data_IF_385117231947
#
_entry.id   IF_385117231947
#
_cell.length_a   1.000
_cell.length_b   1.000
_cell.length_c   1.000
_cell.angle_alpha   90.00
_cell.angle_beta   90.00
_cell.angle_gamma   90.00
#
_symmetry.space_group_name_H-M   'P 1'
#
loop_
_entity.id
_entity.type
_entity.pdbx_description
1 polymer ?
#
# COMPACT_ATOMS: atom_id res chain seq x y z
N UNK A 1 -37.58 -9.81 -1.69
CA UNK A 1 -36.72 -11.12 -1.50
C UNK A 1 -35.78 -11.94 -2.11
N UNK A 2 -36.09 -11.55 -3.59
CA UNK A 2 -35.75 -12.50 -4.39
C UNK A 2 -33.65 -11.65 -4.83
N UNK A 3 -33.62 -10.45 -4.78
CA UNK A 3 -32.22 -10.42 -4.46
C UNK A 3 -31.20 -10.95 -3.82
N UNK A 4 -31.32 -10.78 -2.61
CA UNK A 4 -30.41 -11.63 -1.58
C UNK A 4 -30.23 -13.07 -1.85
N UNK A 5 -31.18 -13.73 -2.33
CA UNK A 5 -30.81 -15.08 -3.14
C UNK A 5 -29.72 -15.02 -3.95
N UNK A 6 -30.07 -14.46 -5.18
CA UNK A 6 -29.03 -13.92 -6.51
C UNK A 6 -27.34 -13.75 -6.16
N UNK A 7 -27.62 -12.28 -5.19
CA UNK A 7 -25.87 -12.14 -4.80
C UNK A 7 -25.22 -12.66 -3.64
N UNK A 8 -25.86 -14.23 -2.87
CA UNK A 8 -25.11 -14.98 -2.14
C UNK A 8 -24.50 -16.13 -3.19
N UNK A 9 -25.09 -16.10 -4.28
CA UNK A 9 -24.65 -17.19 -5.16
C UNK A 9 -23.18 -17.18 -6.29
N UNK A 10 -23.52 -15.44 -6.68
CA UNK A 10 -22.42 -15.09 -7.56
C UNK A 10 -20.87 -14.91 -6.63
N UNK A 11 -21.28 -14.79 -4.71
CA UNK A 11 -20.26 -14.48 -4.23
C UNK A 11 -19.17 -16.01 -3.95
N UNK A 12 -20.90 -17.08 -3.72
CA UNK A 12 -20.46 -18.86 -3.37
C UNK A 12 -19.52 -19.17 -4.40
N UNK A 13 -19.89 -19.03 -5.85
CA UNK A 13 -19.52 -19.30 -7.08
C UNK A 13 -18.13 -18.43 -7.55
N UNK A 14 -17.85 -17.42 -7.33
CA UNK A 14 -16.12 -16.77 -7.08
C UNK A 14 -15.35 -17.74 -6.36
N UNK A 15 -15.45 -17.97 -5.30
CA UNK A 15 -14.68 -18.77 -3.81
C UNK A 15 -14.47 -20.24 -4.79
N UNK A 16 -15.20 -21.03 -5.12
CA UNK A 16 -15.92 -22.49 -5.47
C UNK A 16 -14.80 -22.27 -6.63
N UNK A 17 -14.66 -21.45 -7.69
CA UNK A 17 -13.92 -21.51 -9.09
C UNK A 17 -12.23 -21.10 -8.11
N UNK A 18 -12.51 -20.60 -7.75
CA UNK A 18 -10.73 -19.78 -7.01
C UNK A 18 -9.96 -21.04 -6.60
N UNK A 19 -11.11 -21.47 -5.55
CA UNK A 19 -11.02 -22.77 -4.97
C UNK A 19 -10.68 -24.50 -5.53
N UNK A 20 -10.98 -24.34 -7.12
CA UNK A 20 -11.15 -25.35 -7.29
C UNK A 20 -10.04 -25.49 -7.97
N UNK A 21 -9.44 -24.81 -8.27
CA UNK A 21 -8.17 -24.70 -9.13
C UNK A 21 -6.32 -24.31 -8.29
N UNK A 22 -4.95 -24.50 -8.95
CA UNK A 22 -4.16 -23.90 -8.03
C UNK A 22 -3.78 -22.65 -8.14
N UNK A 23 -3.37 -22.09 -7.12
CA UNK A 23 -3.17 -20.74 -6.34
C UNK A 23 -2.70 -19.91 -7.03
N UNK A 24 -1.92 -20.34 -8.21
CA UNK A 24 -1.33 -19.82 -9.46
C UNK A 24 -2.03 -19.23 -10.62
N UNK A 25 -3.56 -20.38 -10.71
CA UNK A 25 -4.56 -20.48 -11.61
C UNK A 25 -5.71 -19.25 -11.12
N UNK A 26 -6.35 -19.19 -9.87
CA UNK A 26 -7.47 -18.78 -8.73
C UNK A 26 -8.11 -17.38 -9.69
N UNK A 27 -7.07 -16.47 -10.21
CA UNK A 27 -6.58 -15.02 -10.43
C UNK A 27 -7.56 -15.45 -11.74
N UNK A 28 -6.61 -16.18 -13.24
CA UNK A 28 -7.58 -16.43 -13.98
C UNK A 28 -8.93 -17.24 -13.97
N UNK A 29 -9.42 -18.11 -13.43
CA UNK A 29 -10.18 -18.88 -13.28
C UNK A 29 -11.28 -18.38 -12.68
N UNK A 30 -10.91 -16.97 -11.34
CA UNK A 30 -12.14 -16.23 -11.27
C UNK A 30 -12.58 -14.86 -12.68
N UNK A 31 -11.49 -14.54 -13.56
CA UNK A 31 -11.64 -13.49 -14.46
C UNK A 31 -12.31 -14.28 -15.41
N UNK A 32 -11.78 -15.19 -15.83
CA UNK A 32 -12.85 -16.57 -16.99
C UNK A 32 -13.98 -16.64 -16.75
N UNK A 33 -14.70 -16.87 -15.55
CA UNK A 33 -16.03 -17.13 -14.69
C UNK A 33 -16.90 -15.76 -14.91
N UNK A 34 -16.10 -14.96 -14.64
CA UNK A 34 -16.77 -13.43 -14.67
C UNK A 34 -17.43 -12.88 -16.44
N UNK A 35 -15.88 -13.18 -17.27
CA UNK A 35 -15.68 -13.07 -18.88
C UNK A 35 -17.17 -13.52 -18.94
N UNK A 36 -17.12 -14.84 -18.96
CA UNK A 36 -18.39 -15.62 -19.87
C UNK A 36 -19.70 -15.34 -19.29
N UNK A 37 -19.99 -15.00 -17.67
CA UNK A 37 -20.91 -14.73 -17.19
C UNK A 37 -21.55 -13.28 -17.58
N UNK A 38 -20.93 -12.14 -18.23
CA UNK A 38 -21.18 -11.05 -18.74
C UNK A 38 -21.01 -11.12 -20.00
N UNK A 39 -20.61 -11.91 -20.92
CA UNK A 39 -20.00 -12.04 -22.13
C UNK A 39 -19.22 -11.28 -22.71
N UNK A 40 -18.61 -10.65 -21.70
CA UNK A 40 -17.06 -9.90 -21.88
C UNK A 40 -16.24 -10.62 -22.95
N UNK A 41 -15.90 -9.75 -23.54
CA UNK A 41 -14.98 -9.77 -25.19
C UNK A 41 -13.19 -10.55 -24.26
N UNK A 42 -12.95 -9.81 -23.31
CA UNK A 42 -11.84 -9.91 -22.70
C UNK A 42 -11.66 -9.75 -21.06
N UNK A 43 -11.01 -9.88 -20.56
CA UNK A 43 -10.84 -9.62 -19.03
C UNK A 43 -9.29 -9.91 -18.76
N UNK A 44 -8.75 -8.94 -18.25
CA UNK A 44 -7.33 -8.87 -17.66
C UNK A 44 -7.48 -8.69 -16.11
N UNK A 45 -6.39 -8.77 -15.10
CA UNK A 45 -6.10 -8.80 -13.97
C UNK A 45 -4.45 -7.92 -14.46
N UNK A 46 -4.43 -6.94 -13.69
CA UNK A 46 -3.37 -6.33 -13.77
C UNK A 46 -2.96 -5.82 -12.06
N UNK A 47 -1.78 -6.21 -11.62
CA UNK A 47 -1.33 -6.05 -10.41
C UNK A 47 -0.59 -4.63 -10.12
N UNK A 48 -0.69 -3.74 -8.99
CA UNK A 48 0.05 -3.01 -8.77
C UNK A 48 1.48 -3.21 -8.45
N UNK A 49 2.11 -2.13 -9.58
CA UNK A 49 3.49 -2.32 -8.55
C UNK A 49 4.19 -1.43 -6.84
N UNK A 50 4.93 -2.40 -6.81
CA UNK A 50 5.32 -1.81 -5.31
C UNK A 50 5.86 -0.19 -5.31
N UNK A 51 6.27 -0.03 -6.03
CA UNK A 51 6.50 1.94 -6.46
C UNK A 51 5.35 2.97 -6.28
N UNK A 52 4.12 1.91 -7.57
CA UNK A 52 2.69 2.47 -7.21
C UNK A 52 2.59 3.39 -8.28
N UNK A 53 3.36 3.71 -9.40
CA UNK A 53 3.97 3.96 -10.48
C UNK A 53 3.21 3.37 -11.85
N UNK A 54 3.20 1.91 -11.82
CA UNK A 54 3.01 0.90 -12.82
C UNK A 54 2.09 -0.10 -12.47
N UNK A 55 1.28 -0.91 -13.17
CA UNK A 55 0.24 -1.77 -13.61
C UNK A 55 1.16 -3.61 -14.17
N UNK A 56 1.42 -4.16 -13.75
CA UNK A 56 1.71 -5.49 -14.43
C UNK A 56 0.66 -6.34 -14.56
N UNK A 57 0.66 -6.60 -15.77
CA UNK A 57 -0.43 -7.78 -16.47
C UNK A 57 -0.39 -9.59 -16.21
N UNK A 58 -0.75 -9.48 -15.58
CA UNK A 58 -0.58 -10.67 -14.54
C UNK A 58 -1.48 -11.90 -15.50
N UNK A 59 -3.00 -11.60 -15.97
CA UNK A 59 -3.90 -12.87 -15.89
C UNK A 59 -4.49 -11.88 -17.38
N UNK A 60 -4.50 -12.51 -18.44
CA UNK A 60 -5.18 -12.08 -19.87
C UNK A 60 -5.95 -13.06 -20.48
N UNK A 61 -7.79 -13.27 -20.68
CA UNK A 61 -8.42 -14.20 -20.93
C UNK A 61 -8.86 -13.09 -21.98
N UNK A 62 -8.78 -13.85 -23.39
CA UNK A 62 -9.84 -13.18 -24.45
C UNK A 62 -10.86 -14.20 -24.65
N UNK A 63 -12.12 -14.19 -25.07
CA UNK A 63 -13.19 -15.23 -24.98
C UNK A 63 -13.82 -15.11 -26.62
N UNK A 64 -13.36 -14.29 -27.29
CA UNK A 64 -13.41 -14.05 -28.65
C UNK A 64 -13.16 -15.41 -29.58
N UNK A 65 -14.33 -16.38 -30.00
CA UNK A 65 -13.60 -16.99 -30.67
C UNK A 65 -13.22 -17.12 -31.80
N UNK A 66 -11.85 -17.20 -32.30
CA UNK A 66 -10.99 -16.95 -32.88
C UNK A 66 -10.86 -18.23 -33.47
N UNK A 67 -11.51 -19.26 -34.91
CA UNK A 67 -11.29 -20.31 -34.78
C UNK A 67 -9.64 -20.61 -35.66
N UNK A 68 -9.02 -21.35 -34.79
CA UNK A 68 -8.16 -22.70 -35.09
C UNK A 68 -7.08 -21.78 -34.29
N UNK A 69 -6.60 -22.98 -33.50
CA UNK A 69 -5.25 -22.77 -33.03
C UNK A 69 -4.90 -23.12 -31.55
N UNK A 70 -5.80 -24.15 -30.54
CA UNK A 70 -5.39 -24.61 -29.74
C UNK A 70 -4.26 -25.14 -28.86
N UNK A 71 -3.40 -25.29 -29.71
CA UNK A 71 -1.96 -25.46 -29.72
C UNK A 71 -1.27 -24.61 -29.46
N UNK A 72 -0.92 -23.51 -29.70
CA UNK A 72 -0.06 -22.48 -29.87
C UNK A 72 0.19 -21.98 -28.17
N UNK A 73 -0.89 -22.06 -27.42
CA UNK A 73 -1.11 -21.09 -26.08
C UNK A 73 -0.55 -21.64 -24.84
N UNK A 74 0.30 -22.52 -24.91
CA UNK A 74 1.01 -23.41 -23.49
C UNK A 74 2.60 -22.35 -23.92
N UNK A 75 2.84 -22.62 -25.12
CA UNK A 75 4.65 -22.11 -25.18
C UNK A 75 4.13 -20.69 -25.37
N UNK A 76 3.76 -20.09 -25.41
CA UNK A 76 3.24 -18.31 -25.25
C UNK A 76 3.22 -17.93 -23.98
N UNK A 77 2.92 -18.69 -23.01
CA UNK A 77 2.62 -18.25 -21.92
C UNK A 77 3.83 -18.04 -21.44
N UNK A 78 4.81 -19.11 -21.36
CA UNK A 78 6.38 -18.30 -20.53
C UNK A 78 6.60 -16.97 -20.33
N UNK A 79 6.52 -16.95 -22.37
CA UNK A 79 7.26 -15.92 -22.49
C UNK A 79 5.86 -14.62 -22.60
N UNK A 80 5.08 -14.87 -22.34
CA UNK A 80 4.14 -13.84 -21.81
C UNK A 80 3.81 -13.32 -20.16
N UNK A 81 4.73 -14.19 -19.28
CA UNK A 81 5.03 -14.04 -18.07
C UNK A 81 6.68 -13.34 -17.98
N UNK A 82 7.68 -13.78 -18.68
CA UNK A 82 8.64 -12.97 -18.83
C UNK A 82 9.06 -11.69 -19.69
N UNK A 83 7.43 -11.48 -20.15
CA UNK A 83 7.37 -9.89 -20.92
C UNK A 83 5.52 -9.23 -20.04
N UNK A 84 5.54 -9.26 -18.73
CA UNK A 84 4.98 -8.50 -17.98
C UNK A 84 4.71 -7.11 -18.97
N UNK A 85 3.90 -6.82 -19.09
CA UNK A 85 3.47 -5.27 -20.27
C UNK A 85 3.42 -4.30 -18.68
N UNK A 86 3.87 -4.34 -18.84
CA UNK A 86 4.00 -2.70 -17.76
C UNK A 86 3.37 -1.46 -18.12
N UNK A 87 2.16 -1.10 -17.55
CA UNK A 87 1.19 0.35 -17.82
C UNK A 87 2.05 1.30 -16.81
N UNK A 88 2.62 1.94 -17.67
CA UNK A 88 2.83 3.46 -16.05
C UNK A 88 1.72 3.82 -16.01
N UNK A 89 1.72 4.84 -15.22
CA UNK A 89 0.82 6.08 -14.72
C UNK A 89 1.02 7.59 -15.29
N UNK A 90 0.65 7.79 -16.06
CA UNK A 90 0.05 8.90 -17.23
C UNK A 90 -1.07 10.00 -16.89
N UNK A 91 -1.27 9.88 -15.93
CA UNK A 91 -2.68 10.60 -15.65
C UNK A 91 -4.18 10.18 -16.16
N UNK A 92 -4.19 9.54 -16.35
CA UNK A 92 -5.10 8.81 -17.35
C UNK A 92 -6.43 7.88 -16.88
N UNK A 93 -7.41 7.71 -17.24
CA UNK A 93 -8.16 6.83 -16.97
C UNK A 93 -7.81 5.62 -15.94
N UNK A 94 -6.56 5.26 -16.59
CA UNK A 94 -6.67 3.68 -14.89
C UNK A 94 -5.84 4.34 -13.93
N UNK A 95 -5.00 5.31 -14.27
CA UNK A 95 -4.52 6.07 -12.80
C UNK A 95 -5.48 6.81 -11.92
N UNK A 96 -6.27 7.01 -12.67
CA UNK A 96 -7.75 7.86 -11.93
C UNK A 96 -8.33 7.01 -11.04
N UNK A 97 -8.73 5.75 -12.08
CA UNK A 97 -9.39 4.99 -10.86
C UNK A 97 -8.51 4.09 -10.20
N UNK A 98 -7.75 4.22 -9.57
CA UNK A 98 -6.41 3.63 -8.86
C UNK A 98 -6.74 4.49 -7.80
N UNK A 99 -6.59 5.99 -7.94
CA UNK A 99 -6.11 7.18 -7.43
C UNK A 99 -7.56 7.05 -6.64
N UNK A 100 -8.61 6.76 -7.13
CA UNK A 100 -9.99 7.59 -6.54
C UNK A 100 -10.73 6.58 -5.98
N UNK A 101 -10.00 5.37 -6.70
CA UNK A 101 -10.81 3.48 -6.12
C UNK A 101 -12.03 3.67 -6.32
N UNK A 102 -12.83 3.96 -8.09
CA UNK A 102 -13.30 4.10 -8.41
C UNK A 102 -13.69 3.79 -9.56
N UNK A 103 -14.94 2.93 -10.57
CA UNK A 103 -14.96 2.29 -11.28
C UNK A 103 -15.05 3.30 -12.28
N UNK A 104 -14.43 2.93 -13.49
CA UNK A 104 -14.01 3.95 -14.75
C UNK A 104 -14.75 3.28 -16.12
N UNK A 105 -16.11 3.86 -16.86
CA UNK A 105 -16.28 3.14 -18.19
C UNK A 105 -15.64 4.33 -19.01
N UNK A 106 -15.21 3.25 -19.82
CA UNK A 106 -14.56 4.15 -21.05
C UNK A 106 -15.16 3.41 -22.59
N UNK A 107 -16.16 4.93 -23.23
CA UNK A 107 -16.73 4.44 -24.49
C UNK A 107 -15.93 3.83 -25.45
N UNK A 108 -16.33 3.35 -26.28
CA UNK A 108 -15.78 2.76 -27.60
C UNK A 108 -14.79 3.79 -28.35
N UNK A 109 -13.41 3.46 -28.28
CA UNK A 109 -12.03 4.54 -29.13
C UNK A 109 -11.43 5.53 -28.08
N UNK A 110 -12.04 5.84 -26.97
CA UNK A 110 -11.19 5.99 -25.79
C UNK A 110 -9.87 5.42 -25.50
N UNK A 111 -8.95 6.55 -25.91
CA UNK A 111 -7.85 5.96 -25.57
C UNK A 111 -7.30 6.01 -24.13
N UNK A 112 -6.36 5.14 -23.56
CA UNK A 112 -5.62 4.62 -22.52
C UNK A 112 -4.46 3.94 -22.21
N UNK A 113 -3.72 3.85 -21.37
CA UNK A 113 -2.22 3.06 -21.14
C UNK A 113 -2.53 1.99 -21.80
N UNK A 114 -3.58 1.23 -21.66
CA UNK A 114 -3.84 -0.49 -22.00
C UNK A 114 -4.47 -0.87 -23.69
N UNK A 115 -4.09 0.57 -24.36
CA UNK A 115 -4.83 0.60 -25.40
C UNK A 115 -5.90 1.24 -25.92
N UNK A 116 -6.52 0.88 -27.25
CA UNK A 116 -7.61 1.44 -27.91
C UNK A 116 -8.38 0.43 -27.76
N UNK A 117 -9.82 -0.02 -27.77
CA UNK A 117 -10.64 -0.97 -27.50
C UNK A 117 -11.36 -0.41 -28.60
N UNK A 118 -11.55 -0.40 -30.16
CA UNK A 118 -12.24 -0.12 -31.16
C UNK A 118 -13.75 -0.99 -30.96
N UNK A 119 -14.83 -0.24 -30.96
CA UNK A 119 -15.81 -0.73 -30.95
C UNK A 119 -16.57 -1.85 -29.73
N UNK A 120 -15.85 -1.22 -28.49
CA UNK A 120 -16.01 -2.27 -27.10
C UNK A 120 -15.86 -0.77 -26.07
N UNK A 121 -16.66 -1.73 -24.90
CA UNK A 121 -16.62 -0.61 -23.92
C UNK A 121 -15.50 -1.09 -22.93
N UNK A 122 -15.23 -0.38 -22.08
CA UNK A 122 -14.09 -0.99 -21.26
C UNK A 122 -14.39 -0.40 -19.80
N UNK A 123 -14.67 -1.50 -19.11
CA UNK A 123 -14.97 -0.99 -17.95
C UNK A 123 -13.23 -1.27 -16.60
N UNK A 124 -12.79 -0.18 -16.06
CA UNK A 124 -11.39 -0.23 -15.00
C UNK A 124 -12.05 -0.41 -13.84
N UNK A 125 -12.20 -1.28 -12.89
CA UNK A 125 -12.16 -1.54 -11.60
C UNK A 125 -11.41 -1.97 -10.78
N UNK A 126 -10.81 -1.23 -9.87
CA UNK A 126 -9.96 -1.09 -9.04
C UNK A 126 -9.78 -2.70 -8.06
N UNK A 127 -9.27 -3.41 -7.49
CA UNK A 127 -9.18 -3.99 -7.08
C UNK A 127 -8.65 -3.63 -5.70
N UNK A 128 -9.02 -3.65 -4.92
CA UNK A 128 -8.66 -2.82 -3.57
C UNK A 128 -9.23 -3.59 -2.24
N UNK A 129 -8.22 -3.58 -0.93
CA UNK A 129 -8.78 -3.58 0.60
C UNK A 129 -8.64 -2.76 1.47
N UNK A 130 -9.20 -2.42 2.25
CA UNK A 130 -9.36 -1.27 3.18
C UNK A 130 -7.69 -0.23 2.91
N UNK A 131 -8.34 0.22 1.60
CA UNK A 131 -7.77 1.71 1.12
C UNK A 131 -6.73 1.22 -0.05
N UNK A 132 -6.12 -0.20 0.58
CA UNK A 132 -5.09 -0.18 -0.34
C UNK A 132 -5.40 -1.08 -1.85
N UNK A 133 -4.16 -0.48 -2.59
CA UNK A 133 -4.63 -0.68 -3.97
C UNK A 133 -3.46 -2.17 -4.72
N UNK A 134 -4.51 -3.03 -4.69
CA UNK A 134 -3.76 -4.51 -5.06
C UNK A 134 -3.79 -4.48 -6.58
N UNK A 135 -4.80 -3.82 -7.13
CA UNK A 135 -4.44 -4.12 -8.55
C UNK A 135 -5.71 -3.38 -9.37
N UNK A 136 -5.62 -3.51 -10.35
CA UNK A 136 -6.90 -3.10 -11.50
C UNK A 136 -7.58 -4.58 -12.42
N UNK A 137 -9.05 -4.69 -12.40
CA UNK A 137 -9.73 -5.53 -13.12
C UNK A 137 -9.90 -4.60 -14.45
N UNK A 138 -9.72 -4.76 -15.78
CA UNK A 138 -9.59 -4.47 -17.04
C UNK A 138 -10.96 -5.60 -18.13
N UNK A 139 -12.18 -5.02 -18.32
CA UNK A 139 -13.05 -5.42 -18.59
C UNK A 139 -13.29 -4.59 -20.40
N UNK A 140 -13.65 -5.99 -21.41
CA UNK A 140 -14.12 -5.09 -22.67
C UNK A 140 -15.46 -5.74 -22.84
N UNK A 141 -16.30 -5.37 -22.74
CA UNK A 141 -17.98 -5.46 -23.44
C UNK A 141 -18.31 -5.20 -24.76
N UNK A 142 -19.14 -5.99 -25.09
CA UNK A 142 -19.69 -5.48 -26.92
C UNK A 142 -20.92 -4.36 -26.65
N UNK A 143 -21.62 -4.18 -25.47
CA UNK A 143 -22.04 -2.79 -25.42
C UNK A 143 -22.19 -2.29 -23.96
N UNK A 144 -22.31 -1.39 -23.74
CA UNK A 144 -22.77 -0.35 -22.51
C UNK A 144 -23.12 -1.24 -22.05
N UNK A 145 -22.53 -1.64 -20.52
CA UNK A 145 -23.18 -1.80 -20.22
C UNK A 145 -24.43 -1.75 -18.22
N UNK A 146 -25.40 -1.78 -18.12
CA UNK A 146 -26.37 -1.18 -16.99
C UNK A 146 -25.82 -1.16 -16.07
N UNK A 147 -26.05 -0.70 -14.97
CA UNK A 147 -25.82 -0.36 -13.43
C UNK A 147 -25.74 -1.46 -12.70
N UNK A 148 -26.38 -2.91 -13.25
CA UNK A 148 -26.39 -4.26 -12.38
C UNK A 148 -25.26 -4.45 -12.50
N UNK A 149 -24.49 -4.98 -13.77
CA UNK A 149 -23.58 -5.01 -14.43
C UNK A 149 -22.46 -4.37 -13.80
N UNK A 150 -22.49 -3.84 -13.63
CA UNK A 150 -21.19 -2.61 -13.17
C UNK A 150 -21.12 -3.09 -11.74
N UNK A 151 -22.27 -3.12 -11.02
CA UNK A 151 -22.02 -3.44 -9.77
C UNK A 151 -21.53 -4.96 -9.59
N UNK A 152 -21.86 -5.78 -10.47
CA UNK A 152 -21.64 -7.26 -10.24
C UNK A 152 -19.86 -7.34 -10.70
N UNK A 153 -19.54 -6.64 -11.50
CA UNK A 153 -17.81 -6.13 -11.93
C UNK A 153 -17.60 -5.55 -10.55
N UNK A 154 -17.87 -4.46 -9.88
CA UNK A 154 -17.40 -3.74 -8.28
C UNK A 154 -17.13 -5.15 -7.40
N UNK A 155 -18.44 -5.86 -7.62
CA UNK A 155 -18.25 -6.90 -6.42
C UNK A 155 -17.16 -7.54 -6.54
N UNK A 156 -17.46 -8.36 -8.02
CA UNK A 156 -15.91 -9.47 -8.03
C UNK A 156 -14.64 -8.31 -8.43
N UNK A 157 -14.55 -7.12 -8.41
CA UNK A 157 -12.96 -6.81 -8.15
C UNK A 157 -12.84 -6.99 -6.71
N UNK A 158 -13.97 -6.44 -5.86
CA UNK A 158 -13.59 -6.74 -4.51
C UNK A 158 -13.28 -7.96 -4.14
N UNK A 159 -14.00 -8.89 -4.42
CA UNK A 159 -13.52 -10.15 -4.25
C UNK A 159 -12.36 -11.02 -4.58
N UNK A 160 -11.77 -10.18 -5.94
CA UNK A 160 -10.50 -10.53 -6.04
C UNK A 160 -9.58 -10.58 -5.77
N UNK A 161 -9.68 -9.20 -4.99
CA UNK A 161 -8.67 -8.58 -3.42
C UNK A 161 -8.33 -10.14 -2.61
N UNK A 162 -9.31 -10.32 -2.06
CA UNK A 162 -9.76 -11.63 -1.09
C UNK A 162 -8.57 -12.87 -1.68
N UNK A 163 -8.95 -13.43 -3.10
CA UNK A 163 -8.32 -14.13 -3.53
C UNK A 163 -6.90 -13.87 -4.22
N UNK A 164 -6.19 -12.43 -4.39
CA UNK A 164 -5.34 -12.37 -4.35
C UNK A 164 -4.87 -12.66 -3.50
N UNK A 165 -5.18 -11.99 -1.51
CA UNK A 165 -4.31 -11.81 -0.77
C UNK A 165 -4.03 -13.19 0.27
N UNK A 166 -5.35 -14.46 -0.53
CA UNK A 166 -4.71 -15.47 0.11
C UNK A 166 -4.36 -16.68 -0.41
N UNK A 167 -4.68 -16.12 -1.97
CA UNK A 167 -3.43 -17.32 -2.82
C UNK A 167 -1.64 -16.91 -2.65
N UNK A 168 -1.42 -15.43 -2.97
CA UNK A 168 -0.16 -14.83 -2.59
C UNK A 168 1.07 -15.73 -1.70
N UNK A 169 0.76 -16.00 -0.36
CA UNK A 169 1.45 -16.81 0.36
C UNK A 169 1.43 -18.21 0.23
N UNK A 170 1.04 -18.96 -1.50
CA UNK A 170 1.29 -20.05 -2.16
C UNK A 170 2.12 -19.84 -2.94
N UNK A 171 2.71 -18.68 -3.88
CA UNK A 171 3.35 -18.49 -4.96
C UNK A 171 3.75 -17.02 -4.96
N UNK A 172 4.95 -16.77 -5.70
CA UNK A 172 5.70 -15.57 -6.18
C UNK A 172 5.51 -15.04 -6.84
N UNK A 173 4.37 -15.26 -7.80
CA UNK A 173 3.68 -15.23 -8.74
C UNK A 173 3.37 -13.53 -8.50
N UNK A 174 2.80 -13.24 -8.02
CA UNK A 174 2.19 -11.86 -7.17
C UNK A 174 3.55 -10.81 -6.79
N UNK A 175 3.96 -11.31 -6.08
CA UNK A 175 5.58 -10.81 -6.26
C UNK A 175 6.37 -10.07 -7.20
N UNK A 176 6.58 -11.06 -8.02
CA UNK A 176 7.14 -11.15 -9.18
C UNK A 176 5.96 -9.96 -10.30
N UNK A 177 5.17 -9.97 -10.14
CA UNK A 177 4.31 -9.00 -11.41
C UNK A 177 4.37 -7.30 -10.18
N UNK A 178 4.86 -7.41 -9.24
CA UNK A 178 4.75 -5.85 -7.97
C UNK A 178 6.16 -5.43 -8.07
N UNK A 179 7.27 -6.81 -9.03
CA UNK A 179 8.53 -5.58 -9.13
C UNK A 179 8.54 -5.25 -10.67
N UNK A 180 8.53 -3.82 -10.95
CA UNK A 180 9.36 -3.40 -11.90
C UNK A 180 10.40 -3.46 -12.51
N UNK A 181 11.59 -3.45 -11.25
CA UNK A 181 12.65 -3.37 -11.37
C UNK A 181 12.93 -4.59 -10.17
N UNK A 182 14.50 -5.23 -10.96
CA UNK A 182 14.86 -6.19 -9.98
C UNK A 182 15.22 -5.95 -8.61
N UNK A 183 15.42 -6.28 -7.49
CA UNK A 183 15.73 -5.80 -5.97
C UNK A 183 17.04 -6.33 -5.56
N UNK A 184 17.65 -6.15 -5.22
CA UNK A 184 19.18 -6.43 -4.29
C UNK A 184 18.85 -7.12 -2.85
N UNK A 185 19.45 -8.09 -2.66
CA UNK A 185 19.06 -8.53 -1.29
C UNK A 185 18.76 -7.91 -0.19
N UNK A 186 19.73 -6.95 0.29
CA UNK A 186 19.04 -5.99 0.79
C UNK A 186 17.73 -5.45 1.05
N UNK A 187 17.01 -5.15 0.07
CA UNK A 187 15.80 -4.68 -0.35
C UNK A 187 15.47 -5.75 -0.36
N UNK A 188 15.35 -6.74 -0.85
CA UNK A 188 14.69 -8.17 -0.30
C UNK A 188 13.79 -8.11 1.24
N UNK A 189 15.64 -8.09 2.05
CA UNK A 189 15.05 -8.48 3.08
C UNK A 189 14.51 -7.26 3.56
N UNK A 190 14.65 -5.93 3.59
CA UNK A 190 13.75 -4.78 4.00
C UNK A 190 12.44 -5.12 3.40
N UNK A 191 12.21 -4.85 2.62
CA UNK A 191 11.12 -5.64 1.98
C UNK A 191 9.76 -6.69 2.64
N UNK A 192 10.43 -7.76 3.46
CA UNK A 192 10.07 -8.57 4.18
C UNK A 192 9.90 -7.98 5.53
N UNK A 193 10.85 -7.36 5.85
CA UNK A 193 9.85 -6.87 7.51
C UNK A 193 9.13 -5.63 7.57
N UNK A 194 9.00 -4.93 6.18
CA UNK A 194 7.64 -4.29 6.13
C UNK A 194 6.06 -4.80 6.29
N UNK A 195 5.21 -4.31 6.42
CA UNK A 195 3.65 -4.95 6.86
C UNK A 195 3.22 -5.25 5.15
N UNK A 196 2.15 -6.22 4.93
CA UNK A 196 1.79 -7.13 3.92
C UNK A 196 0.91 -5.83 2.85
N UNK A 197 0.35 -4.46 3.97
CA UNK A 197 -0.28 -3.09 2.78
C UNK A 197 0.13 -2.74 3.74
N UNK A 198 0.19 -1.45 2.85
CA UNK A 198 1.13 0.22 3.31
C UNK A 198 -0.33 0.97 3.83
N UNK A 199 -1.26 0.57 3.34
CA UNK A 199 -2.75 1.44 4.07
C UNK A 199 -3.56 0.19 4.45
N UNK A 200 -4.38 1.34 5.67
CA UNK A 200 -5.53 0.44 6.10
C UNK A 200 -6.28 1.70 6.74
N UNK A 201 -7.10 1.44 6.47
CA UNK A 201 -8.74 1.64 6.89
C UNK A 201 -8.86 1.24 8.20
N UNK A 202 -8.72 2.01 9.40
CA UNK A 202 -9.55 1.32 10.90
C UNK A 202 -10.66 1.47 11.18
N UNK A 203 -11.43 2.45 10.32
CA UNK A 203 -12.69 2.95 11.04
C UNK A 203 -12.33 4.72 11.61
N UNK A 204 -11.80 4.23 13.22
CA UNK A 204 -11.56 5.08 13.81
C UNK A 204 -10.34 5.78 13.29
N UNK A 205 -9.81 5.32 12.19
CA UNK A 205 -8.46 6.06 11.70
C UNK A 205 -8.11 5.59 10.59
N UNK A 206 -7.29 5.97 9.30
CA UNK A 206 -6.99 5.85 8.46
C UNK A 206 -5.25 6.14 8.38
N UNK A 207 -4.60 4.64 8.16
CA UNK A 207 -2.93 4.75 8.01
C UNK A 207 -2.72 4.65 6.61
N UNK A 208 -1.86 5.15 6.30
CA UNK A 208 -0.53 4.91 4.68
C UNK A 208 0.81 5.25 5.20
N UNK A 209 1.68 4.36 4.95
CA UNK A 209 3.02 4.67 4.69
C UNK A 209 3.61 4.27 3.31
N UNK A 210 4.61 4.99 3.22
CA UNK A 210 5.86 4.59 1.74
C UNK A 210 6.89 4.52 2.44
N UNK A 211 7.85 3.59 1.27
CA UNK A 211 9.37 3.83 1.49
C UNK A 211 9.81 3.85 0.37
N UNK A 212 10.29 4.53 -0.62
CA UNK A 212 11.28 4.48 -1.64
C UNK A 212 12.29 4.40 -1.20
N UNK A 213 13.38 3.19 -1.57
CA UNK A 213 14.37 2.93 -1.85
C UNK A 213 15.40 3.62 -2.36
N UNK A 214 16.59 3.93 -1.46
CA UNK A 214 17.72 4.29 -2.07
C UNK A 214 18.65 2.94 -3.01
N UNK A 215 19.19 3.89 -3.91
CA UNK A 215 20.24 3.11 -4.90
C UNK A 215 21.11 2.27 -4.31
N UNK A 216 21.55 2.16 -3.34
CA UNK A 216 22.16 1.13 -2.01
C UNK A 216 21.43 1.29 -1.05
N UNK A 217 20.74 0.24 -0.63
CA UNK A 217 19.31 0.17 0.25
C UNK A 217 19.63 0.72 1.26
N UNK A 218 18.78 1.46 2.30
CA UNK A 218 18.96 1.69 3.51
C UNK A 218 18.77 0.52 4.72
N UNK A 219 18.65 0.82 6.00
CA UNK A 219 17.94 0.46 7.00
C UNK A 219 16.37 1.11 8.02
N UNK A 220 15.46 1.74 6.40
CA UNK A 220 14.27 2.45 7.04
C UNK A 220 13.23 1.08 6.69
N UNK A 221 12.24 1.30 7.90
CA UNK A 221 11.66 0.56 8.02
C UNK A 221 10.25 1.25 8.74
N UNK A 222 8.66 0.90 8.53
CA UNK A 222 7.53 1.41 9.34
C UNK A 222 7.01 -0.43 9.36
N UNK A 223 6.54 -0.01 10.73
CA UNK A 223 5.51 -1.01 11.06
C UNK A 223 4.21 -0.48 11.89
N UNK A 224 3.15 -1.74 11.30
CA UNK A 224 2.02 -1.16 12.63
C UNK A 224 1.01 -2.35 12.80
N UNK A 225 0.37 -2.44 13.61
CA UNK A 225 -0.11 -3.82 14.22
C UNK A 225 -1.55 -2.98 14.90
N UNK A 226 -2.76 -3.59 14.20
CA UNK A 226 -4.19 -2.94 14.88
C UNK A 226 -4.36 -4.37 15.98
N UNK A 227 -4.72 -4.10 16.96
CA UNK A 227 -5.54 -4.72 18.26
C UNK A 227 -6.66 -4.63 18.09
N UNK A 228 -7.57 -5.23 19.19
CA UNK A 228 -8.96 -4.56 19.07
C UNK A 228 -9.15 -3.10 19.80
N UNK A 229 -8.52 -2.47 20.96
CA UNK A 229 -8.85 -0.79 21.03
C UNK A 229 -7.77 -0.37 20.81
N UNK A 230 -6.22 -0.77 20.16
CA UNK A 230 -5.04 -0.60 20.55
C UNK A 230 -4.62 -0.04 18.77
N UNK A 231 -3.86 0.63 18.05
CA UNK A 231 -2.98 1.31 17.32
C UNK A 231 -1.61 0.90 17.63
N UNK A 232 -0.96 0.22 17.20
CA UNK A 232 0.82 0.13 17.37
C UNK A 232 1.06 0.60 16.24
N UNK A 233 2.19 1.56 16.21
CA UNK A 233 3.00 1.73 15.19
C UNK A 233 4.55 2.33 15.41
N UNK A 234 5.69 1.81 14.51
CA UNK A 234 6.85 2.61 14.19
C UNK A 234 7.09 3.01 12.95
N UNK A 235 8.56 3.32 12.91
CA UNK A 235 9.06 4.10 12.15
C UNK A 235 10.70 4.14 12.30
N UNK A 236 11.53 3.09 11.82
CA UNK A 236 13.15 3.18 12.57
C UNK A 236 14.07 2.94 11.21
N UNK A 237 14.58 3.63 11.69
CA UNK A 237 16.03 3.91 10.86
C UNK A 237 17.63 3.18 10.72
N UNK A 238 17.81 2.19 10.51
CA UNK A 238 18.64 1.69 10.88
C UNK A 238 20.21 1.86 10.38
N UNK A 239 21.20 2.09 10.96
CA UNK A 239 22.58 2.74 10.31
C UNK A 239 23.01 2.23 9.60
N UNK A 240 23.42 2.87 8.02
CA UNK A 240 24.57 2.17 7.61
C UNK A 240 23.29 1.80 6.20
N UNK A 241 24.22 1.35 4.84
CA UNK A 241 23.58 0.76 4.05
C UNK A 241 24.33 -0.64 3.67
N UNK A 242 23.26 -1.43 2.81
CA UNK A 242 23.31 -2.70 2.42
C UNK A 242 22.97 -3.83 3.61
N UNK A 243 23.71 -4.88 2.91
CA UNK A 243 23.07 -5.97 3.91
C UNK A 243 23.57 -5.81 5.74
N UNK A 244 24.43 -5.53 6.02
CA UNK A 244 24.85 -4.87 7.91
C UNK A 244 23.74 -3.93 8.09
N UNK A 245 22.84 -2.72 7.50
CA UNK A 245 21.89 -2.19 7.91
C UNK A 245 20.81 -3.16 7.75
N UNK A 246 20.28 -3.83 7.13
CA UNK A 246 19.07 -4.77 6.56
C UNK A 246 18.74 -5.33 7.73
N UNK A 247 20.41 -6.52 7.84
CA UNK A 247 19.94 -6.99 9.23
C UNK A 247 20.05 -6.54 10.92
N UNK A 248 20.58 -5.27 10.81
CA UNK A 248 20.08 -4.52 12.00
C UNK A 248 18.67 -3.99 12.08
N UNK A 249 18.24 -3.60 11.31
CA UNK A 249 16.47 -3.15 10.95
C UNK A 249 15.75 -4.83 11.10
N UNK A 250 16.53 -5.92 10.30
CA UNK A 250 15.81 -7.22 11.11
C UNK A 250 15.49 -7.53 12.32
N UNK A 251 16.69 -7.69 13.46
CA UNK A 251 16.68 -7.29 14.62
C UNK A 251 16.06 -6.53 15.72
N UNK A 252 16.33 -4.98 14.75
CA UNK A 252 15.33 -4.00 15.57
C UNK A 252 13.52 -4.24 15.78
N UNK A 253 13.53 -4.29 14.28
CA UNK A 253 11.55 -4.81 13.94
C UNK A 253 11.48 -5.86 14.36
N UNK A 254 12.18 -7.20 14.33
CA UNK A 254 11.57 -8.38 15.10
C UNK A 254 12.02 -8.12 16.62
N UNK A 255 12.90 -7.76 17.31
CA UNK A 255 12.49 -6.94 18.63
C UNK A 255 11.42 -6.61 19.25
N UNK A 256 11.08 -5.57 18.34
CA UNK A 256 9.63 -4.86 18.45
C UNK A 256 9.06 -5.24 18.16
N UNK A 257 8.24 -6.77 17.08
CA UNK A 257 7.48 -7.04 16.96
C UNK A 257 7.00 -8.25 18.22
N UNK A 258 8.36 -8.74 18.49
CA UNK A 258 8.33 -10.22 19.57
C UNK A 258 7.92 -9.44 20.99
N UNK A 259 8.30 -8.75 21.37
CA UNK A 259 7.85 -8.25 22.65
C UNK A 259 6.44 -7.18 22.53
N UNK A 260 6.29 -6.71 21.52
CA UNK A 260 4.73 -6.40 21.60
C UNK A 260 3.47 -7.35 21.79
N UNK A 261 3.91 -8.51 20.99
CA UNK A 261 3.14 -9.77 20.71
C UNK A 261 2.81 -10.24 22.36
N UNK A 262 3.92 -10.22 23.21
CA UNK A 262 3.99 -10.72 24.58
C UNK A 262 3.50 -9.73 25.32
N UNK A 263 2.79 -8.96 24.95
CA UNK A 263 2.13 -7.82 25.85
C UNK A 263 2.80 -6.61 26.59
N UNK A 264 4.26 -6.46 26.18
CA UNK A 264 5.04 -5.50 26.49
C UNK A 264 4.45 -3.97 26.80
N UNK A 265 4.86 -3.26 26.98
CA UNK A 265 4.31 -1.60 27.04
C UNK A 265 5.62 -1.23 25.71
N UNK A 266 5.14 -0.10 25.97
CA UNK A 266 6.27 0.76 25.05
C UNK A 266 7.61 0.72 25.35
N UNK A 267 8.00 1.01 26.52
CA UNK A 267 8.67 1.55 27.15
C UNK A 267 9.76 -0.12 27.22
N UNK A 268 8.95 -0.99 27.62
CA UNK A 268 9.84 -2.25 27.69
C UNK A 268 9.84 -2.65 26.14
N UNK A 269 9.42 -2.48 25.09
CA UNK A 269 9.57 -2.63 23.61
C UNK A 269 11.16 -1.65 22.88
N UNK A 270 10.77 -0.74 23.50
CA UNK A 270 12.13 -0.10 23.34
C UNK A 270 13.15 -0.54 24.05
N UNK A 271 13.20 -0.64 24.99
CA UNK A 271 14.07 -1.42 26.20
C UNK A 271 14.84 -2.80 25.38
N UNK A 272 14.01 -3.38 25.57
CA UNK A 272 14.21 -4.81 24.76
C UNK A 272 14.70 -4.74 23.34
N UNK A 273 14.74 -3.82 22.86
CA UNK A 273 15.11 -3.56 21.37
C UNK A 273 16.53 -2.76 21.63
N UNK A 274 16.43 -1.89 22.31
CA UNK A 274 18.12 -1.37 22.72
C UNK A 274 18.76 -2.32 23.31
N UNK A 275 18.13 -3.40 24.11
CA UNK A 275 19.20 -4.46 24.35
C UNK A 275 19.68 -5.34 23.13
N UNK A 276 19.14 -5.69 22.97
CA UNK A 276 18.98 -6.74 21.10
C UNK A 276 19.86 -6.04 20.49
N UNK A 277 19.87 -4.98 19.73
CA UNK A 277 21.27 -3.71 19.29
C UNK A 277 22.39 -3.56 19.70
N UNK A 278 22.43 -3.54 21.29
CA UNK A 278 23.40 -3.05 21.55
C UNK A 278 24.59 -4.03 22.31
N UNK A 279 23.84 -5.44 22.30
CA UNK A 279 24.20 -7.02 22.10
C UNK A 279 25.13 -7.44 20.78
N UNK A 280 24.36 -6.57 19.37
CA UNK A 280 24.56 -6.97 18.39
C UNK A 280 26.21 -6.07 18.20
N UNK A 281 26.05 -5.12 18.67
CA UNK A 281 26.91 -3.61 17.98
C UNK A 281 28.43 -4.24 18.53
N UNK A 282 29.11 -5.12 19.46
CA UNK A 282 30.55 -5.24 19.13
C UNK A 282 30.91 -5.87 17.79
N UNK A 283 29.52 -6.75 17.27
CA UNK A 283 30.21 -7.57 15.91
C UNK A 283 30.21 -7.04 15.03
N UNK A 284 29.76 -5.45 14.67
CA UNK A 284 30.01 -4.63 13.79
C UNK A 284 30.97 -3.46 13.59
N UNK A 285 31.54 -3.57 12.14
CA UNK A 285 33.25 -2.50 12.63
C UNK A 285 32.59 -1.23 13.04
N UNK A 286 31.79 -0.39 12.54
CA UNK A 286 31.67 0.71 12.16
C UNK A 286 30.43 0.89 13.52
N UNK A 287 30.02 -0.11 14.77
CA UNK A 287 28.78 0.13 15.59
C UNK A 287 27.45 -0.37 14.83
N UNK A 288 26.51 -0.19 16.30
CA UNK A 288 25.38 -0.62 15.04
C UNK A 288 23.66 -0.06 16.18
N UNK A 289 23.58 0.79 15.45
CA UNK A 289 21.86 1.56 15.80
C UNK A 289 21.07 1.87 15.03
N UNK A 290 19.97 2.53 15.68
CA UNK A 290 18.98 2.57 15.18
C UNK A 290 17.91 3.90 15.64
N UNK A 291 18.01 4.96 14.85
CA UNK A 291 17.00 5.69 15.11
C UNK A 291 15.52 5.33 15.01
N UNK A 292 14.26 5.75 15.89
CA UNK A 292 13.33 5.33 15.41
C UNK A 292 12.30 6.08 16.54
N UNK A 293 10.38 5.92 16.31
CA UNK A 293 9.34 6.76 16.84
C UNK A 293 8.54 5.28 17.07
N UNK A 294 8.06 5.05 18.24
CA UNK A 294 7.71 3.66 18.49
C UNK A 294 6.16 4.81 19.24
N UNK A 295 4.89 3.54 18.82
CA UNK A 295 3.87 4.69 18.78
C UNK A 295 2.53 3.99 19.10
N UNK A 296 1.72 4.14 20.59
CA UNK A 296 0.57 3.70 20.82
C UNK A 296 -0.35 4.57 20.03
N UNK A 297 -1.65 4.20 19.88
CA UNK A 297 -2.98 5.25 19.99
C UNK A 297 -3.75 4.46 20.26
N UNK A 298 -4.40 4.44 21.40
CA UNK A 298 -5.64 4.06 21.89
C UNK A 298 -6.85 4.54 20.69
N UNK A 299 -7.71 3.80 20.62
CA UNK A 299 -8.53 3.50 19.37
C UNK A 299 -9.79 4.27 20.23
N UNK A 300 -10.33 4.13 21.54
CA UNK A 300 -11.64 4.68 22.20
C UNK A 300 -11.21 6.42 22.55
N UNK A 301 -9.88 6.83 23.05
CA UNK A 301 -9.74 8.48 23.04
C UNK A 301 -9.03 8.68 22.68
N UNK A 302 -7.86 8.25 21.83
CA UNK A 302 -7.04 9.25 20.69
C UNK A 302 -6.02 9.33 21.20
N UNK A 303 -5.85 9.31 22.46
CA UNK A 303 -4.66 9.11 23.67
C UNK A 303 -3.55 8.55 22.57
N UNK A 304 -2.40 9.48 22.03
CA UNK A 304 -1.52 8.67 21.47
C UNK A 304 -0.28 8.97 22.28
N UNK A 305 0.31 7.90 22.46
CA UNK A 305 1.57 7.57 23.22
C UNK A 305 2.63 7.52 22.12
N UNK A 306 3.96 7.97 22.38
CA UNK A 306 5.07 7.78 21.24
C UNK A 306 6.41 8.19 22.05
N UNK A 307 7.63 6.94 21.86
CA UNK A 307 8.93 7.10 22.45
C UNK A 307 9.74 7.79 21.08
N UNK A 308 10.40 8.47 21.35
CA UNK A 308 11.54 8.88 20.52
C UNK A 308 12.73 8.59 20.39
N UNK A 309 13.14 7.60 20.14
CA UNK A 309 14.90 7.38 20.12
C UNK A 309 15.29 7.93 18.76
N UNK A 310 16.07 9.01 19.19
CA UNK A 310 16.88 9.63 18.09
C UNK A 310 16.11 9.81 17.06
N UNK A 311 15.20 9.95 16.73
CA UNK A 311 14.46 9.91 15.31
C UNK A 311 13.96 11.48 15.26
N UNK A 312 13.58 12.04 13.98
CA UNK A 312 12.78 12.76 13.70
C UNK A 312 11.76 13.40 14.29
N UNK A 313 11.24 14.35 14.69
CA UNK A 313 10.18 14.75 15.44
C UNK A 313 8.92 14.86 14.24
N UNK A 314 7.75 13.73 14.75
CA UNK A 314 6.39 13.94 13.76
C UNK A 314 6.17 15.25 13.61
N UNK A 315 5.04 15.78 12.63
CA UNK A 315 4.49 17.15 12.30
C UNK A 315 2.99 16.38 12.58
N UNK A 316 2.04 17.65 13.51
CA UNK A 316 0.89 17.29 13.74
C UNK A 316 0.17 18.88 12.84
N UNK A 317 -0.76 18.01 11.90
CA UNK A 317 -1.69 18.77 11.20
C UNK A 317 -3.31 19.09 11.63
N UNK A 318 -3.06 20.47 12.30
CA UNK A 318 -4.50 20.83 13.26
C UNK A 318 -5.02 21.74 13.09
N UNK A 319 -6.31 22.12 12.92
CA UNK A 319 -7.10 23.06 12.32
C UNK A 319 -6.23 24.27 11.35
N UNK A 320 -5.52 23.70 10.36
CA UNK A 320 -4.76 24.35 9.14
C UNK A 320 -3.62 24.56 9.47
N UNK A 321 -2.86 24.55 10.80
CA UNK A 321 -1.57 24.35 11.27
C UNK A 321 -0.67 23.19 10.99
N UNK A 322 0.60 23.14 10.34
CA UNK A 322 1.44 22.04 10.91
C UNK A 322 2.62 22.43 11.70
N UNK A 323 2.91 21.44 12.73
CA UNK A 323 3.86 21.90 14.05
C UNK A 323 4.14 20.77 14.32
N UNK A 324 5.67 20.53 14.43
CA UNK A 324 6.52 19.71 15.33
C UNK A 324 6.01 19.27 16.25
N UNK A 325 5.82 17.79 16.56
CA UNK A 325 5.26 17.17 18.26
C UNK A 325 6.41 17.48 18.69
N UNK A 326 6.50 18.21 19.89
CA UNK A 326 7.37 18.26 21.45
C UNK A 326 7.52 16.90 21.67
N UNK A 327 8.33 15.75 21.88
CA UNK A 327 9.21 14.84 22.61
C UNK A 327 10.17 14.87 23.42
N UNK A 328 10.25 14.11 24.51
CA UNK A 328 11.29 14.00 25.47
C UNK A 328 12.42 13.02 23.91
N UNK A 329 13.45 13.44 23.99
CA UNK A 329 14.05 12.86 22.65
C UNK A 329 15.31 11.82 23.98
N UNK A 330 15.49 10.84 23.19
CA UNK A 330 16.10 9.62 23.85
C UNK A 330 17.48 9.39 23.21
N UNK A 331 18.48 8.53 23.16
CA UNK A 331 19.27 8.61 22.73
C UNK A 331 18.71 7.33 21.41
N UNK A 332 19.50 6.45 20.54
CA UNK A 332 19.50 6.38 19.34
C UNK A 332 19.27 4.53 19.82
N UNK A 333 18.74 3.59 19.53
CA UNK A 333 18.54 2.48 19.97
C UNK A 333 19.57 1.63 19.13
N UNK A 334 19.91 0.91 20.90
CA UNK A 334 21.74 0.33 20.64
C UNK A 334 22.95 1.11 20.29
N UNK A 335 22.81 2.39 20.60
CA UNK A 335 23.73 3.29 20.77
C UNK A 335 24.79 3.16 22.21
N UNK A 336 23.50 2.85 23.63
CA UNK A 336 24.11 2.88 24.61
C UNK A 336 22.98 1.95 25.55
N UNK A 337 23.59 0.88 25.91
CA UNK A 337 22.71 -0.23 26.53
C UNK A 337 22.09 -0.16 27.77
N UNK A 338 22.42 1.30 28.60
CA UNK A 338 21.92 1.64 29.41
C UNK A 338 20.64 2.69 29.37
N UNK A 339 20.59 3.09 28.63
CA UNK A 339 19.77 3.86 27.78
C UNK A 339 17.98 3.97 28.40
N UNK A 340 17.52 4.81 29.04
CA UNK A 340 16.41 5.00 29.67
C UNK A 340 15.35 5.97 29.17
N UNK A 341 14.37 5.28 28.26
CA UNK A 341 13.51 5.57 27.42
C UNK A 341 12.24 6.33 28.09
N UNK A 342 11.64 7.38 27.55
CA UNK A 342 10.46 7.93 28.26
C UNK A 342 9.40 8.13 27.42
N UNK A 343 8.18 8.33 27.25
CA UNK A 343 7.31 8.72 26.55
C UNK A 343 6.99 10.43 26.52
N UNK A 344 6.37 10.64 25.45
CA UNK A 344 5.47 11.80 24.95
C UNK A 344 4.42 11.67 24.65
N UNK A 345 2.97 12.10 25.11
CA UNK A 345 1.75 12.17 25.28
C UNK A 345 1.06 13.05 24.20
N UNK A 346 0.03 12.58 23.44
CA UNK A 346 -0.61 13.61 22.69
C UNK A 346 -1.94 13.64 22.66
N UNK A 347 -2.97 14.12 22.95
CA UNK A 347 -4.67 13.73 22.69
C UNK A 347 -4.92 14.21 20.91
N UNK A 348 -4.86 13.42 20.44
CA UNK A 348 -5.66 13.53 18.88
C UNK A 348 -7.31 14.63 19.01
N UNK A 349 -7.20 15.13 18.44
CA UNK A 349 -8.55 15.53 17.65
C UNK A 349 -9.26 14.65 16.47
N UNK A 350 -10.51 14.87 16.27
CA UNK A 350 -11.19 13.86 15.09
C UNK A 350 -11.09 15.33 13.96
N UNK A 351 -10.36 14.58 13.37
CA UNK A 351 -9.54 15.62 11.86
C UNK A 351 -8.05 15.61 11.72
N UNK A 352 -7.62 15.39 13.07
CA UNK A 352 -5.96 15.31 12.86
C UNK A 352 -5.14 14.64 12.12
N UNK A 353 -3.78 15.00 11.44
CA UNK A 353 -3.20 14.44 10.76
C UNK A 353 -1.92 14.28 11.80
N UNK A 354 -1.19 12.92 11.58
CA UNK A 354 0.13 12.91 12.14
C UNK A 354 0.82 12.56 11.12
N UNK A 355 2.08 12.95 10.89
CA UNK A 355 2.93 12.99 9.37
C UNK A 355 4.28 12.41 9.83
N UNK A 356 4.71 11.03 10.06
CA UNK A 356 6.02 10.59 10.36
C UNK A 356 7.04 10.41 9.35
N UNK A 357 8.00 10.78 9.23
CA UNK A 357 8.89 11.09 8.42
C UNK A 357 10.38 10.40 9.11
N UNK A 358 11.90 9.79 7.99
CA UNK A 358 13.18 9.57 8.04
C UNK A 358 13.84 10.91 7.40
N UNK A 359 15.23 10.28 8.06
CA UNK A 359 15.88 12.11 7.73
C UNK A 359 16.01 12.02 5.83
N UNK A 360 15.66 10.99 5.09
CA UNK A 360 15.88 10.85 3.81
C UNK A 360 14.67 11.70 2.85
N UNK A 361 13.67 12.34 3.95
CA UNK A 361 12.80 12.91 3.60
C UNK A 361 13.31 14.82 3.51
N UNK A 362 14.56 14.87 4.33
CA UNK A 362 14.63 16.16 5.07
C UNK A 362 15.85 16.37 4.15
N UNK A 363 16.93 15.13 3.77
CA UNK A 363 18.04 15.34 3.55
C UNK A 363 18.48 16.74 2.90
N UNK A 364 19.74 16.86 2.20
CA UNK A 364 20.10 18.49 1.76
C UNK A 364 18.97 18.56 0.44
N UNK A 365 19.19 17.26 -0.70
CA UNK A 365 18.41 17.11 -1.98
C UNK A 365 17.05 17.46 -1.51
N UNK A 366 16.38 17.38 -0.75
CA UNK A 366 14.77 17.59 -0.38
C UNK A 366 14.53 18.85 0.63
N UNK A 367 16.00 19.09 1.07
CA UNK A 367 15.96 20.82 1.98
C UNK A 367 15.09 21.50 1.23
N UNK A 368 15.27 21.66 -0.40
CA UNK A 368 14.22 22.54 -1.02
C UNK A 368 12.89 22.36 -0.93
N UNK A 369 12.18 21.71 -0.71
CA UNK A 369 11.11 20.49 -0.19
C UNK A 369 10.85 21.24 1.47
N UNK A 370 9.55 22.43 1.19
CA UNK A 370 9.16 22.91 2.74
C UNK A 370 8.22 21.57 3.09
N UNK A 371 8.23 21.21 3.43
CA UNK A 371 7.87 19.70 4.08
C UNK A 371 6.18 20.36 4.94
N UNK A 372 6.39 21.28 5.75
CA UNK A 372 5.60 21.75 6.50
C UNK A 372 4.29 22.36 5.36
N UNK A 373 4.71 23.44 4.29
CA UNK A 373 3.57 23.65 3.44
C UNK A 373 3.30 22.36 2.53
N UNK A 374 3.69 21.25 2.03
CA UNK A 374 2.91 20.26 1.55
C UNK A 374 2.32 19.67 2.32
N UNK A 375 2.52 18.96 3.40
CA UNK A 375 1.59 18.45 4.74
C UNK A 375 0.14 19.35 4.21
N UNK A 376 0.31 20.66 4.51
CA UNK A 376 -0.84 21.79 4.83
C UNK A 376 -1.23 21.50 3.37
N UNK A 377 -0.75 21.36 2.46
CA UNK A 377 -1.47 21.34 0.78
C UNK A 377 -2.13 19.77 0.72
N UNK A 378 -1.37 18.97 1.32
CA UNK A 378 -2.46 17.80 0.78
C UNK A 378 -3.41 17.23 1.94
N UNK A 379 -3.88 18.45 2.64
CA UNK A 379 -4.70 18.00 4.23
C UNK A 379 -6.21 17.53 3.72
N UNK A 380 -6.27 18.00 2.50
CA UNK A 380 -7.58 17.09 2.02
C UNK A 380 -7.61 16.09 1.16
N UNK A 381 -6.74 15.38 1.25
CA UNK A 381 -6.31 14.54 0.13
C UNK A 381 -6.47 13.06 1.09
N UNK A 382 -6.08 11.85 0.87
CA UNK A 382 -6.50 10.70 1.28
C UNK A 382 -4.78 10.00 1.56
N UNK A 383 -4.98 9.83 3.08
CA UNK A 383 -3.40 9.32 3.41
C UNK A 383 -2.47 8.63 2.13
N UNK A 384 -3.64 7.83 2.18
CA UNK A 384 -2.32 7.38 0.31
C UNK A 384 -1.93 8.06 -0.76
N UNK A 385 -2.77 9.12 -1.06
CA UNK A 385 -2.61 9.66 -2.41
C UNK A 385 -1.56 11.26 -1.37
N UNK A 386 -1.71 11.53 0.16
CA UNK A 386 -0.52 12.17 0.42
C UNK A 386 0.68 11.43 0.82
N UNK A 387 0.72 10.38 0.81
CA UNK A 387 1.81 9.65 1.26
C UNK A 387 2.82 9.59 -0.37
N UNK A 388 1.99 9.15 -0.95
CA UNK A 388 2.50 9.04 -2.45
C UNK A 388 2.77 10.85 -3.15
N UNK A 389 1.93 11.68 -3.08
CA UNK A 389 2.30 13.19 -3.42
C UNK A 389 3.69 13.80 -3.05
N UNK A 390 3.52 13.34 -1.85
CA UNK A 390 4.77 13.66 -0.78
C UNK A 390 6.18 13.18 -0.98
N UNK A 391 5.94 11.34 -1.49
CA UNK A 391 7.05 10.60 -2.23
C UNK A 391 7.66 11.08 -3.73
N UNK A 392 6.22 11.46 -4.35
CA UNK A 392 6.69 12.21 -6.24
C UNK A 392 7.25 13.57 -5.70
N UNK A 393 6.97 14.19 -4.73
CA UNK A 393 7.48 15.88 -4.69
C UNK A 393 9.31 15.38 -4.74
N UNK A 394 9.60 14.79 -3.25
CA UNK A 394 10.86 14.14 -3.03
C UNK A 394 11.46 14.17 -4.33
N UNK A 395 11.03 13.17 -5.02
CA UNK A 395 11.66 12.47 -6.01
C UNK A 395 12.02 13.68 -7.38
N UNK A 396 10.87 14.29 -7.34
CA UNK A 396 11.25 15.53 -8.16
C UNK A 396 12.04 16.75 -7.71
N UNK A 397 12.27 16.65 -7.10
CA UNK A 397 13.23 17.35 -6.34
C UNK A 397 14.40 16.94 -6.52
N UNK A 398 15.07 15.79 -5.56
CA UNK A 398 15.85 14.84 -5.79
C UNK A 398 16.82 14.33 -7.14
N UNK A 399 15.36 13.43 -8.14
CA UNK A 399 15.80 12.74 -9.13
C UNK A 399 15.42 11.46 -8.71
N UNK A 400 15.59 10.94 -9.69
CA UNK A 400 15.24 9.50 -9.20
C UNK A 400 15.68 8.44 -8.55
N UNK A 401 17.62 8.87 -7.74
CA UNK A 401 18.31 8.26 -7.11
C UNK A 401 18.44 8.94 -6.16
N UNK A 402 17.25 8.56 -4.40
CA UNK A 402 17.86 8.85 -3.52
C UNK A 402 19.19 8.66 -2.96
N UNK A 403 20.12 9.60 -1.85
CA UNK A 403 20.95 9.06 -1.21
C UNK A 403 21.07 7.79 -0.30
N UNK A 404 19.91 8.03 0.45
CA UNK A 404 19.46 7.34 1.55
C UNK A 404 17.90 6.91 1.14
N UNK A 405 17.49 5.90 1.87
CA UNK A 405 15.94 5.95 1.76
C UNK A 405 15.47 6.91 2.55
N UNK A 406 13.73 6.86 1.97
CA UNK A 406 13.08 7.86 1.89
C UNK A 406 11.54 7.40 2.62
N UNK A 407 11.08 7.52 4.04
CA UNK A 407 10.03 6.48 4.39
C UNK A 407 9.12 7.89 5.64
N UNK A 408 7.91 7.59 4.70
CA UNK A 408 7.19 8.15 5.54
C UNK A 408 5.82 7.98 5.93
N UNK A 409 5.17 8.11 7.03
CA UNK A 409 3.70 7.12 7.57
C UNK A 409 3.01 8.57 7.72
N UNK A 410 1.68 8.64 7.34
CA UNK A 410 0.41 9.54 7.27
C UNK A 410 -0.42 8.75 8.28
N UNK A 411 -0.74 9.15 9.00
CA UNK A 411 -1.96 8.86 9.95
C UNK A 411 -2.85 9.49 10.34
N UNK A 412 -4.58 9.33 9.73
CA UNK A 412 -5.42 10.31 10.41
C UNK A 412 -6.47 9.81 11.35
N UNK A 413 -6.62 10.85 11.80
CA UNK A 413 -7.68 10.44 13.47
C UNK A 413 -9.32 10.65 13.27
N UNK A 414 -9.69 9.85 12.81
CA UNK A 414 -11.53 10.26 12.60
C UNK A 414 -12.06 10.26 13.92
N UNK A 415 -11.64 9.60 14.88
CA UNK A 415 -12.03 9.74 16.87
C UNK A 415 -12.94 8.44 16.87
N UNK A 416 -13.66 8.38 17.85
CA UNK A 416 -14.25 6.39 17.88
C UNK A 416 -15.13 5.81 17.29
N UNK A 417 -15.80 7.16 17.35
CA UNK A 417 -17.04 6.56 16.00
C UNK A 417 -16.54 5.97 15.05
N UNK A 418 -15.78 6.48 14.71
CA UNK A 418 -14.95 6.11 12.96
C UNK A 418 -15.65 7.34 11.74
N UNK A 419 -15.19 6.42 10.99
CA UNK A 419 -15.16 7.09 9.62
C UNK A 419 -16.52 6.13 8.70
N UNK A 420 -17.54 6.42 8.47
CA UNK A 420 -18.39 5.62 7.27
C UNK A 420 -17.07 5.26 6.21
N UNK A 421 -16.85 3.97 5.83
CA UNK A 421 -16.37 3.99 4.69
C UNK A 421 -17.32 3.51 3.35
N UNK A 422 -16.90 4.93 2.69
CA UNK A 422 -17.76 4.98 1.41
C UNK A 422 -18.29 4.15 0.76
N UNK A 423 -17.45 2.57 0.73
CA UNK A 423 -17.58 1.63 -0.23
C UNK A 423 -17.23 0.82 0.48
N UNK A 424 -17.45 -0.47 0.36
CA UNK A 424 -17.22 -1.92 1.32
C UNK A 424 -16.07 -2.48 0.33
N UNK A 425 -15.83 -1.85 -1.06
CA UNK A 425 -15.48 -2.59 -1.93
C UNK A 425 -14.03 -1.39 -2.99
N UNK A 426 -14.43 -0.18 -2.43
CA UNK A 426 -13.46 0.40 -3.03
C UNK A 426 -13.65 0.99 -4.97
N UNK A 427 -14.59 0.24 -5.31
CA UNK A 427 -14.69 0.16 -6.39
C UNK A 427 -16.15 0.76 -6.53
N UNK A 428 -16.87 1.54 -6.28
CA UNK A 428 -18.07 2.07 -6.17
C UNK A 428 -18.32 2.56 -7.44
N UNK A 429 -19.76 1.61 -8.47
CA UNK A 429 -20.37 1.82 -9.62
C UNK A 429 -20.96 2.79 -9.86
N UNK A 430 -21.58 3.63 -8.64
CA UNK A 430 -22.27 5.05 -8.90
C UNK A 430 -21.46 6.04 -8.80
N UNK A 431 -20.38 6.20 -9.06
CA UNK A 431 -19.46 7.18 -8.98
C UNK A 431 -19.33 7.33 -10.77
N UNK A 432 -19.26 7.12 -11.92
CA UNK A 432 -18.85 7.51 -12.61
C UNK A 432 -19.82 8.35 -13.18
N UNK A 433 -21.14 8.54 -12.98
CA UNK A 433 -21.72 9.36 -13.82
C UNK A 433 -22.04 10.54 -13.74
N UNK A 434 -21.15 11.30 -12.63
CA UNK A 434 -20.83 13.01 -12.57
C UNK A 434 -19.83 13.67 -12.95
N UNK A 435 -18.71 13.10 -13.10
CA UNK A 435 -17.52 13.86 -12.91
C UNK A 435 -16.61 14.21 -14.16
N UNK A 436 -17.43 15.65 -14.67
CA UNK A 436 -16.40 15.98 -15.31
C UNK A 436 -15.34 16.48 -14.72
N UNK A 437 -13.94 16.83 -15.12
CA UNK A 437 -12.78 17.07 -14.20
C UNK A 437 -12.92 18.82 -13.68
N UNK A 438 -13.25 18.56 -12.47
CA UNK A 438 -13.41 19.70 -11.73
C UNK A 438 -11.44 20.21 -11.67
N UNK A 439 -11.19 21.35 -12.90
CA UNK A 439 -10.47 21.57 -13.07
C UNK A 439 -9.84 22.09 -11.36
N UNK A 440 -8.77 22.02 -11.01
CA UNK A 440 -8.09 23.51 -9.54
C UNK A 440 -6.61 23.27 -10.27
#
# INVERSE_FOLDING_TARGET
MTDIGNRGAATSRVLEVAEAVSPMEAVEAVTRELAAALGATAVSFLIADLSGRALARLAHVALTSATGDSEAAVGDRRDAEESAMLLPFDGGPVEQALRNQQLRLLPPGQSYAGGVRKGQWTVLAPVTERGEVLGLLEMSLPGEPDSDTLSEIARTAHLLGFVVIANRRHTDLFEWGQRSTPFTLPAEIQRRLLPAAYTCEGGAFTLSAWLEPAANVGGDTFDYSLGRDVLHLSITDAMGHGVASALLATLCVGSLRNTRRQGASLLEQAATANAALSEYAPSVADGAYATGLLGRLELRSGALTLVNAGHDAPYLARGGQVTPIQLPTCMPLGLFADEEYSTGNLMLEPGDRVVFVTDGMLERNAAALDLIAEIRQTRSLHPRETTRQLADNVLDVTGPTLADDATLMVLDWHGHHGRDRATAAGADASGDRSSSPRHV
#
